data_IF_525042037649
#
_entry.id   IF_525042037649
#
_cell.length_a   1.000
_cell.length_b   1.000
_cell.length_c   1.000
_cell.angle_alpha   90.00
_cell.angle_beta   90.00
_cell.angle_gamma   90.00
#
_symmetry.space_group_name_H-M   'P 1'
#
loop_
_entity.id
_entity.type
_entity.pdbx_description
1 polymer ?
#
# COMPACT_ATOMS: atom_id res chain seq x y z
N UNK A 1 19.91 -10.96 -3.81
CA UNK A 1 20.74 -11.25 -2.09
C UNK A 1 19.13 -12.08 -1.84
N UNK A 2 19.48 -12.60 -0.22
CA UNK A 2 18.37 -13.21 -0.20
C UNK A 2 17.04 -12.47 0.64
N UNK A 3 17.28 -11.43 1.30
CA UNK A 3 16.45 -10.43 1.31
C UNK A 3 15.41 -9.48 0.61
N UNK A 4 16.04 -9.74 -0.53
CA UNK A 4 15.27 -9.76 -1.85
C UNK A 4 14.10 -10.10 -2.84
N UNK A 5 15.16 -11.58 -2.75
CA UNK A 5 14.36 -12.92 -2.90
C UNK A 5 12.44 -12.79 -2.26
N UNK A 6 13.08 -12.52 -1.09
CA UNK A 6 11.91 -12.64 -0.29
C UNK A 6 10.68 -11.77 -0.28
N UNK A 7 11.79 -10.56 -0.58
CA UNK A 7 10.37 -9.52 -0.49
C UNK A 7 9.78 -9.10 -1.99
N UNK A 8 10.36 -10.00 -3.40
CA UNK A 8 9.47 -10.59 -4.01
C UNK A 8 8.72 -11.73 -4.32
N UNK A 9 8.99 -12.54 -3.26
CA UNK A 9 7.72 -13.21 -2.76
C UNK A 9 6.70 -12.65 -2.24
N UNK A 10 6.74 -11.96 -1.05
CA UNK A 10 5.92 -11.70 -0.50
C UNK A 10 4.84 -10.72 -1.82
N UNK A 11 5.24 -9.62 -2.03
CA UNK A 11 4.87 -8.98 -3.45
C UNK A 11 3.53 -9.59 -4.09
N UNK A 12 4.48 -10.83 -4.96
CA UNK A 12 3.66 -11.04 -5.32
C UNK A 12 2.79 -11.75 -4.77
N UNK A 13 2.72 -12.42 -3.67
CA UNK A 13 1.52 -13.08 -2.69
C UNK A 13 0.51 -12.20 -2.62
N UNK A 14 0.92 -10.90 -2.26
CA UNK A 14 0.09 -9.77 -2.08
C UNK A 14 -0.64 -9.48 -3.69
N UNK A 15 -0.01 -9.14 -5.01
CA UNK A 15 -0.53 -9.10 -6.38
C UNK A 15 -1.90 -10.29 -6.34
N UNK A 16 -1.63 -11.11 -6.43
CA UNK A 16 -2.48 -12.62 -6.47
C UNK A 16 -3.62 -12.67 -5.75
N UNK A 17 -3.10 -12.05 -4.08
CA UNK A 17 -4.00 -12.42 -3.45
C UNK A 17 -5.64 -11.57 -3.22
N UNK A 18 -4.69 -10.12 -3.53
CA UNK A 18 -5.42 -8.53 -3.88
C UNK A 18 -6.17 -8.26 -5.14
N UNK A 19 -6.03 -8.83 -6.42
CA UNK A 19 -6.59 -8.54 -7.36
C UNK A 19 -7.70 -9.17 -7.91
N UNK A 20 -8.53 -8.54 -8.14
CA UNK A 20 -9.89 -8.42 -8.38
C UNK A 20 -10.98 -8.07 -7.16
N UNK A 21 -10.05 -7.42 -6.39
CA UNK A 21 -11.03 -6.81 -5.59
C UNK A 21 -11.40 -5.42 -5.89
N UNK A 22 -13.02 -5.04 -5.93
CA UNK A 22 -13.71 -3.97 -6.19
C UNK A 22 -13.34 -3.09 -4.98
N UNK A 23 -13.06 -1.49 -6.09
CA UNK A 23 -12.03 -0.27 -5.05
C UNK A 23 -11.35 -0.62 -4.68
N UNK A 24 -10.29 -1.64 -5.20
CA UNK A 24 -8.78 -1.43 -4.47
C UNK A 24 -8.05 -2.20 -6.10
N UNK A 25 -7.60 -1.19 -6.77
CA UNK A 25 -6.17 -0.59 -7.26
C UNK A 25 -4.85 -1.37 -7.13
N UNK A 26 -4.12 -2.42 -7.80
CA UNK A 26 -3.06 -2.79 -7.60
C UNK A 26 -1.77 -1.92 -8.75
N UNK A 27 -0.44 -1.83 -8.50
CA UNK A 27 0.42 -1.07 -9.23
C UNK A 27 0.85 -2.03 -10.34
N UNK A 28 1.09 -2.17 -11.11
CA UNK A 28 1.78 -3.54 -11.94
C UNK A 28 3.43 -3.18 -11.83
N UNK A 29 4.31 -3.96 -11.45
CA UNK A 29 5.71 -4.33 -11.34
C UNK A 29 6.55 -5.20 -11.66
N UNK A 30 7.37 -5.15 -12.85
CA UNK A 30 8.11 -5.79 -13.36
C UNK A 30 9.55 -6.15 -11.92
N UNK A 31 9.11 -6.99 -11.49
CA UNK A 31 9.96 -7.40 -10.34
C UNK A 31 11.31 -8.32 -10.56
N UNK A 32 11.37 -8.35 -12.37
CA UNK A 32 12.88 -8.49 -12.94
C UNK A 32 13.47 -7.26 -12.68
N UNK A 33 12.82 -6.10 -12.99
CA UNK A 33 13.96 -5.17 -13.17
C UNK A 33 13.50 -4.21 -11.64
N UNK A 34 13.08 -4.41 -11.01
CA UNK A 34 12.24 -3.30 -9.53
C UNK A 34 13.23 -4.36 -8.62
N UNK A 35 13.59 -3.60 -7.08
CA UNK A 35 13.21 -4.00 -5.88
C UNK A 35 12.75 -3.70 -5.33
N UNK A 36 11.27 -4.48 -4.90
CA UNK A 36 10.55 -3.92 -3.95
C UNK A 36 10.88 -3.35 -2.85
N UNK A 37 10.91 -1.81 -2.07
CA UNK A 37 11.35 -1.18 -0.93
C UNK A 37 10.17 -1.15 -0.28
N UNK A 38 8.74 -0.57 -1.37
CA UNK A 38 7.61 -0.65 -0.55
C UNK A 38 6.39 -1.20 -1.47
N UNK A 39 5.32 -1.76 -1.04
CA UNK A 39 3.86 -2.37 -1.75
C UNK A 39 3.03 -1.67 -1.29
N UNK A 40 2.58 -0.59 -2.05
CA UNK A 40 1.40 0.63 -2.48
C UNK A 40 0.40 -0.08 -3.50
N UNK A 41 -0.55 -0.02 -2.74
CA UNK A 41 -1.75 -0.17 -3.28
C UNK A 41 -2.97 1.31 -3.77
N UNK A 42 -3.77 0.91 -4.20
CA UNK A 42 -4.83 2.56 -4.53
C UNK A 42 -6.15 2.05 -4.09
N UNK A 43 -6.85 2.87 -3.01
CA UNK A 43 -7.61 2.31 -2.29
C UNK A 43 -8.85 3.50 -2.96
N UNK A 44 -9.85 3.35 -4.05
CA UNK A 44 -10.69 4.34 -4.57
C UNK A 44 -11.43 4.95 -3.39
N UNK A 45 -11.94 4.57 -2.27
CA UNK A 45 -12.62 4.73 -1.43
C UNK A 45 -12.41 4.69 -0.45
N UNK A 46 -12.39 4.60 1.05
CA UNK A 46 -11.83 4.72 2.44
C UNK A 46 -11.16 4.31 2.60
N UNK A 47 -9.83 4.90 2.25
CA UNK A 47 -8.28 4.67 2.32
C UNK A 47 -8.32 4.66 3.92
N UNK A 48 -9.17 5.64 4.32
CA UNK A 48 -8.47 6.03 6.15
C UNK A 48 -9.46 5.45 6.91
N UNK A 49 -10.37 4.34 6.33
CA UNK A 49 -11.32 3.59 7.10
C UNK A 49 -10.31 2.16 6.98
N UNK A 50 -10.32 1.71 6.01
CA UNK A 50 -8.99 0.37 5.60
C UNK A 50 -7.52 0.78 6.88
N UNK A 51 -7.18 2.09 6.57
CA UNK A 51 -6.11 2.42 7.69
C UNK A 51 -6.36 1.60 9.34
N UNK A 52 -7.61 2.63 9.54
CA UNK A 52 -8.21 2.17 11.15
C UNK A 52 -8.49 0.77 11.03
N UNK A 53 -9.02 0.34 10.20
CA UNK A 53 -9.62 -1.32 10.46
C UNK A 53 -8.34 -2.16 10.79
N UNK A 54 -7.23 -1.85 9.88
CA UNK A 54 -5.80 -2.47 9.94
C UNK A 54 -5.22 -2.39 10.80
N UNK A 55 -4.96 -0.75 11.54
CA UNK A 55 -4.66 -0.93 13.03
C UNK A 55 -5.24 -1.45 13.76
N UNK A 56 -6.96 -1.39 13.83
CA UNK A 56 -7.35 -1.86 14.83
C UNK A 56 -7.13 -3.25 15.25
N UNK A 57 -6.57 -4.27 13.90
CA UNK A 57 -5.94 -5.25 14.17
C UNK A 57 -4.07 -5.70 14.41
N UNK A 58 -3.87 -4.23 14.66
CA UNK A 58 -2.13 -4.72 14.56
C UNK A 58 -1.51 -4.96 13.47
N UNK A 59 -2.24 -4.09 12.41
CA UNK A 59 -1.35 -3.79 10.87
C UNK A 59 -1.41 -2.46 10.64
N UNK A 60 0.05 -1.80 10.79
CA UNK A 60 1.11 -0.66 10.28
C UNK A 60 0.81 -0.59 9.16
N UNK A 61 0.33 0.28 8.62
CA UNK A 61 0.21 0.93 7.22
C UNK A 61 0.98 2.19 6.70
N UNK A 62 1.65 2.81 6.10
CA UNK A 62 1.59 4.16 5.79
C UNK A 62 1.04 5.07 4.85
N UNK A 63 1.86 5.95 3.62
CA UNK A 63 1.38 6.69 3.28
C UNK A 63 2.87 7.48 2.29
N UNK A 64 2.72 6.75 1.08
CA UNK A 64 4.37 7.03 0.78
C UNK A 64 3.99 7.99 -0.52
N UNK A 65 3.67 9.18 -0.58
CA UNK A 65 4.37 10.20 -0.13
C UNK A 65 3.16 11.57 0.29
N UNK A 66 3.12 12.78 1.41
CA UNK A 66 2.27 13.45 1.26
C UNK A 66 2.85 14.25 0.15
N UNK A 67 2.12 14.95 -0.80
CA UNK A 67 2.62 15.65 -1.46
C UNK A 67 2.87 16.97 -1.10
N UNK A 68 4.42 17.42 -1.70
CA UNK A 68 5.31 18.57 -1.28
C UNK A 68 4.40 19.61 -0.86
N UNK A 69 3.17 19.97 -1.97
CA UNK A 69 2.96 21.50 -2.09
C UNK A 69 1.73 20.90 -1.08
N UNK A 70 1.46 20.15 -0.25
CA UNK A 70 0.87 20.12 0.96
C UNK A 70 1.11 20.22 2.47
N UNK A 71 2.94 20.27 2.40
CA UNK A 71 3.56 20.57 3.73
C UNK A 71 3.43 22.24 4.16
N UNK A 72 3.39 22.03 5.42
CA UNK A 72 3.59 23.60 5.91
C UNK A 72 4.95 24.67 5.22
N UNK A 73 5.83 23.86 5.23
CA UNK A 73 7.32 24.07 4.72
C UNK A 73 6.93 24.94 2.98
N UNK A 74 6.02 24.43 2.41
CA UNK A 74 5.81 24.53 0.59
C UNK A 74 4.54 25.84 0.69
N UNK A 75 4.15 26.57 2.08
CA UNK A 75 2.96 27.07 1.72
C UNK A 75 2.98 28.15 0.59
N UNK A 76 4.56 28.56 0.41
CA UNK A 76 4.38 29.80 -0.38
C UNK A 76 4.31 29.38 -1.77
N UNK A 77 4.26 27.96 -1.97
CA UNK A 77 4.73 27.44 -3.32
C UNK A 77 3.30 26.12 -3.70
N UNK A 78 2.45 26.66 -2.89
CA UNK A 78 1.04 26.02 -3.17
C UNK A 78 0.79 26.39 -3.52
N UNK A 79 0.17 25.27 -4.93
CA UNK A 79 -0.52 25.30 -6.19
C UNK A 79 -1.59 23.93 -6.13
N UNK A 80 -2.27 24.15 -7.23
CA UNK A 80 -3.59 22.84 -7.14
C UNK A 80 -2.86 21.94 -7.70
N UNK A 81 -2.57 20.88 -7.26
CA UNK A 81 -2.28 19.55 -8.61
C UNK A 81 -2.84 18.63 -8.04
N UNK A 82 -4.56 18.42 -8.66
CA UNK A 82 -5.63 17.47 -9.27
C UNK A 82 -5.07 16.19 -8.92
N UNK A 83 -4.35 15.80 -9.83
CA UNK A 83 -3.84 14.27 -10.11
C UNK A 83 -2.88 14.11 -9.07
N UNK A 84 -1.91 14.81 -7.95
CA UNK A 84 -1.24 14.60 -6.66
C UNK A 84 -2.36 14.24 -5.64
N UNK A 85 -2.90 15.42 -5.89
CA UNK A 85 -3.67 15.27 -4.57
C UNK A 85 -4.44 14.15 -4.78
N UNK A 86 -5.32 13.57 -5.46
CA UNK A 86 -5.79 12.15 -5.81
C UNK A 86 -5.45 11.20 -5.50
N UNK A 87 -4.13 11.21 -5.89
CA UNK A 87 -3.42 9.89 -5.72
C UNK A 87 -3.28 9.84 -4.51
N UNK A 88 -2.67 11.13 -3.78
CA UNK A 88 -2.48 10.86 -2.58
C UNK A 88 -3.93 10.72 -1.97
N UNK A 89 -4.92 10.43 -2.09
CA UNK A 89 -5.82 10.05 -1.27
C UNK A 89 -6.47 9.04 -1.25
N UNK A 90 -5.76 8.05 -2.54
CA UNK A 90 -6.16 6.68 -2.50
C UNK A 90 -4.79 6.07 -2.20
N UNK A 91 -3.62 6.34 -2.21
CA UNK A 91 -2.73 5.40 -1.89
C UNK A 91 -2.28 4.71 -0.26
N UNK A 92 -2.24 3.94 -0.20
CA UNK A 92 -1.70 3.11 1.15
C UNK A 92 -0.51 2.14 0.84
N UNK A 93 0.14 2.09 2.03
CA UNK A 93 1.32 1.27 1.76
C UNK A 93 1.27 0.35 3.01
N UNK A 94 1.59 -1.16 2.39
CA UNK A 94 1.51 -2.43 3.16
C UNK A 94 2.23 -1.98 4.21
N UNK A 95 2.98 -3.34 5.00
CA UNK A 95 3.68 -3.80 5.46
C UNK A 95 4.51 -4.81 4.06
N UNK A 96 6.17 -4.65 4.47
CA UNK A 96 6.77 -5.05 3.43
C UNK A 96 8.39 -4.69 3.77
N UNK A 97 8.49 -6.25 4.81
CA UNK A 97 10.28 -6.19 5.13
C UNK A 97 10.15 -7.57 4.69
N UNK A 98 11.46 -8.06 5.06
CA UNK A 98 12.23 -9.14 4.67
C UNK A 98 12.01 -10.92 5.88
N UNK A 99 11.74 -9.78 7.07
CA UNK A 99 11.54 -10.85 8.12
C UNK A 99 9.94 -11.03 8.70
N UNK A 100 9.51 -10.77 7.46
CA UNK A 100 7.87 -10.92 7.87
C UNK A 100 7.40 -12.71 7.53
N UNK A 101 7.27 -13.07 8.23
CA UNK A 101 6.38 -14.62 7.96
C UNK A 101 5.45 -14.99 6.95
N UNK A 102 4.92 -16.32 6.59
CA UNK A 102 4.34 -16.44 6.11
C UNK A 102 2.61 -16.03 6.28
N UNK A 103 2.70 -16.40 7.63
CA UNK A 103 1.45 -16.10 8.61
C UNK A 103 1.19 -14.58 8.68
N UNK A 104 2.17 -13.89 8.88
CA UNK A 104 2.37 -12.96 8.71
C UNK A 104 1.56 -12.40 7.24
N UNK A 105 2.50 -12.62 6.16
CA UNK A 105 1.90 -11.88 5.02
C UNK A 105 0.43 -12.30 4.53
N UNK A 106 -0.50 -13.81 5.21
CA UNK A 106 -1.77 -14.45 5.32
C UNK A 106 -2.64 -13.48 6.13
N UNK A 107 -1.89 -13.10 7.08
CA UNK A 107 -2.98 -12.61 8.14
C UNK A 107 -3.41 -10.59 7.73
N UNK A 108 -2.33 -9.99 7.14
CA UNK A 108 -2.35 -8.93 6.26
C UNK A 108 -3.68 -9.13 5.06
N UNK A 109 -3.08 -10.12 4.34
CA UNK A 109 -4.26 -10.71 3.09
C UNK A 109 -5.55 -10.46 3.67
N UNK A 110 -5.68 -11.57 4.57
CA UNK A 110 -6.72 -12.07 5.37
C UNK A 110 -7.87 -10.85 5.67
N UNK A 111 -7.35 -10.00 6.09
CA UNK A 111 -7.41 -8.83 6.80
C UNK A 111 -8.06 -7.55 6.07
N UNK A 112 -7.36 -7.88 5.03
CA UNK A 112 -7.66 -6.75 3.72
C UNK A 112 -8.78 -7.15 3.02
N UNK A 113 -9.15 -8.04 2.51
CA UNK A 113 -9.70 -9.23 2.59
C UNK A 113 -11.29 -9.10 3.35
N UNK A 114 -11.32 -9.30 4.75
CA UNK A 114 -12.08 -8.97 5.24
C UNK A 114 -12.89 -7.40 4.88
N UNK A 115 -12.34 -6.77 5.34
CA UNK A 115 -12.08 -5.23 4.70
C UNK A 115 -12.95 -4.98 4.12
N UNK A 116 -12.97 -5.67 2.68
CA UNK A 116 -13.72 -5.87 1.57
C UNK A 116 -14.90 -6.81 1.52
N UNK A 117 -15.13 -7.42 2.62
CA UNK A 117 -16.25 -8.80 2.13
C UNK A 117 -15.85 -9.84 1.43
N UNK A 118 -14.72 -10.10 1.16
CA UNK A 118 -13.83 -11.19 -0.28
C UNK A 118 -13.06 -12.30 0.37
#
# INVERSE_FOLDING_TARGET
>A
PEFLKRRQEIVKKYDKSLEGIEGLELIEHNYKEVAPFNYIIKVKRNRERLMKFLQGKGITTGIHYIPNHLHPFFKSYRTKLPITERVYQEILTLPLYSEMTNKNVEFVIKTIREFFQV
#
